data_IF_471482533379
#
_entry.id   IF_471482533379
#
_cell.length_a   1.000
_cell.length_b   1.000
_cell.length_c   1.000
_cell.angle_alpha   90.00
_cell.angle_beta   90.00
_cell.angle_gamma   90.00
#
_symmetry.space_group_name_H-M   'P 1'
#
loop_
_entity.id
_entity.type
_entity.pdbx_description
1 polymer ?
#
# COMPACT_ATOMS: atom_id res chain seq x y z
N UNK A 1 14.86 18.27 -30.27
CA UNK A 1 14.22 18.82 -28.61
C UNK A 1 14.51 17.97 -27.74
N UNK A 2 15.51 17.79 -26.84
CA UNK A 2 15.26 16.85 -26.02
C UNK A 2 15.15 17.77 -24.52
N UNK A 3 13.35 17.46 -24.57
CA UNK A 3 13.13 17.78 -22.99
C UNK A 3 13.75 17.08 -22.27
N UNK A 4 14.71 18.14 -21.70
CA UNK A 4 15.42 17.18 -19.68
C UNK A 4 14.11 18.05 -19.16
N UNK A 5 13.31 16.92 -18.72
CA UNK A 5 12.99 17.22 -17.27
C UNK A 5 13.82 17.03 -16.18
N UNK A 6 13.67 18.63 -15.52
CA UNK A 6 14.26 19.24 -14.48
C UNK A 6 13.91 17.85 -13.74
N UNK A 7 14.62 17.74 -12.83
CA UNK A 7 14.57 16.48 -11.48
C UNK A 7 13.61 16.55 -10.88
N UNK A 8 12.23 16.35 -11.07
CA UNK A 8 11.00 16.43 -10.24
C UNK A 8 11.50 16.16 -8.90
N UNK A 9 11.02 16.65 -7.51
CA UNK A 9 11.30 16.14 -6.37
C UNK A 9 9.83 15.04 -6.62
N UNK A 10 9.74 14.10 -6.19
CA UNK A 10 8.71 13.59 -5.92
C UNK A 10 8.98 13.09 -4.59
N UNK A 11 7.47 12.80 -4.02
CA UNK A 11 7.43 12.83 -2.73
C UNK A 11 6.19 11.59 -2.66
N UNK A 12 6.46 10.64 -1.62
CA UNK A 12 6.20 9.25 -1.75
C UNK A 12 5.62 9.35 0.13
N UNK A 13 4.59 8.74 0.23
CA UNK A 13 4.10 8.80 2.00
C UNK A 13 4.76 6.70 1.62
N UNK A 14 5.47 6.44 2.38
CA UNK A 14 5.79 5.30 3.37
C UNK A 14 5.00 4.60 3.82
N UNK A 15 5.11 3.42 3.30
CA UNK A 15 3.62 2.08 4.10
C UNK A 15 4.58 1.72 5.07
N UNK A 16 4.73 2.37 6.27
CA UNK A 16 5.19 1.50 7.51
C UNK A 16 5.84 2.25 8.56
N UNK A 17 6.44 3.45 8.15
CA UNK A 17 6.39 4.05 9.84
C UNK A 17 5.81 4.86 10.08
N UNK A 18 4.58 4.29 10.55
CA UNK A 18 3.24 4.63 11.16
C UNK A 18 3.08 4.70 12.76
N UNK A 19 4.15 5.26 13.43
CA UNK A 19 4.00 5.26 15.08
C UNK A 19 2.93 6.37 15.16
N UNK A 20 1.64 5.65 15.61
CA UNK A 20 0.10 6.17 15.88
C UNK A 20 -0.22 6.88 14.72
N UNK A 21 -0.31 8.52 14.43
CA UNK A 21 -0.97 9.30 13.47
C UNK A 21 -0.01 9.90 12.50
N UNK A 22 1.55 10.00 12.98
CA UNK A 22 2.48 10.15 12.26
C UNK A 22 2.10 9.47 10.74
N UNK A 23 2.66 10.02 10.17
CA UNK A 23 2.98 9.88 8.26
C UNK A 23 4.56 9.84 8.12
N UNK A 24 5.22 8.78 7.82
CA UNK A 24 6.84 9.00 6.97
C UNK A 24 6.37 9.49 5.65
N UNK A 25 7.24 9.69 4.91
CA UNK A 25 7.48 10.83 3.73
C UNK A 25 8.95 10.24 3.08
N UNK A 26 9.13 9.39 1.80
CA UNK A 26 10.22 10.17 0.96
C UNK A 26 10.08 11.07 0.34
N UNK A 27 11.30 12.19 0.39
CA UNK A 27 11.71 13.22 -0.40
C UNK A 27 12.41 12.09 -1.62
N UNK A 28 12.35 11.89 -3.22
CA UNK A 28 13.14 11.56 -3.89
C UNK A 28 13.49 12.37 -4.88
N UNK A 29 14.44 12.24 -6.05
CA UNK A 29 14.74 12.99 -7.36
C UNK A 29 14.12 12.49 -8.21
N UNK A 30 12.85 11.69 -7.97
CA UNK A 30 12.53 11.13 -9.26
C UNK A 30 13.07 9.52 -9.35
N UNK A 31 14.56 9.21 -9.34
CA UNK A 31 14.95 8.18 -9.11
C UNK A 31 15.22 6.67 -8.69
N UNK A 32 15.57 6.02 -8.94
CA UNK A 32 15.54 4.74 -8.39
C UNK A 32 16.28 4.13 -7.23
N UNK A 33 16.82 5.08 -6.58
CA UNK A 33 18.16 5.48 -5.30
C UNK A 33 17.86 4.26 -4.07
N UNK A 34 18.12 3.63 -3.56
CA UNK A 34 18.17 2.69 -2.42
C UNK A 34 17.02 2.97 -1.50
N UNK A 35 16.77 4.04 -1.52
CA UNK A 35 15.40 4.41 -0.79
C UNK A 35 14.23 4.18 -1.52
N UNK A 36 13.93 4.33 -2.77
CA UNK A 36 13.10 4.30 -3.91
C UNK A 36 12.74 2.73 -3.88
N UNK A 37 13.87 2.21 -3.62
CA UNK A 37 13.61 0.63 -3.99
C UNK A 37 13.34 0.15 -2.90
N UNK A 38 13.71 0.59 -1.70
CA UNK A 38 12.86 -0.32 -0.28
C UNK A 38 11.65 0.42 -0.51
N UNK A 39 11.15 1.35 -0.63
CA UNK A 39 9.88 1.37 -0.73
C UNK A 39 8.78 0.98 -1.69
N UNK A 40 9.48 0.64 -2.65
CA UNK A 40 9.01 -0.84 -3.81
C UNK A 40 8.87 -1.65 -3.40
N UNK A 41 9.78 -2.30 -2.07
CA UNK A 41 9.34 -3.26 -1.76
C UNK A 41 8.87 -3.65 -0.46
N UNK A 42 8.29 -2.72 0.06
CA UNK A 42 7.44 -2.69 0.92
C UNK A 42 5.66 -2.22 0.21
N UNK A 43 5.80 -1.64 -0.43
CA UNK A 43 4.90 -1.67 -1.26
C UNK A 43 4.29 -3.02 -2.05
N UNK A 44 5.55 -3.68 -2.63
CA UNK A 44 5.11 -5.15 -3.09
C UNK A 44 4.37 -5.89 -2.11
N UNK A 45 5.17 -6.21 -0.90
CA UNK A 45 4.55 -7.22 0.25
C UNK A 45 3.42 -6.83 0.90
N UNK A 46 3.09 -5.88 0.74
CA UNK A 46 1.62 -5.51 1.15
C UNK A 46 0.18 -5.70 0.35
N UNK A 47 0.91 -5.62 -1.11
CA UNK A 47 -0.09 -5.97 -1.98
C UNK A 47 -0.01 -7.30 -2.05
N UNK A 48 1.34 -7.89 -1.92
CA UNK A 48 1.05 -9.62 -1.81
C UNK A 48 0.19 -10.16 -0.62
N UNK A 49 0.24 -9.48 0.65
CA UNK A 49 -0.36 -9.67 1.35
C UNK A 49 -2.26 -9.60 1.47
N UNK A 50 -2.29 -8.52 0.79
CA UNK A 50 -3.81 -7.75 -0.07
C UNK A 50 -4.20 -8.94 -0.62
N UNK A 51 -3.50 -9.24 -1.87
CA UNK A 51 -3.92 -10.19 -2.68
C UNK A 51 -4.01 -11.98 -1.76
N UNK A 52 -3.14 -12.10 -1.30
CA UNK A 52 -3.18 -13.72 0.01
C UNK A 52 -4.73 -13.74 0.58
N UNK A 53 -4.84 -12.28 1.10
CA UNK A 53 -6.20 -11.94 1.98
C UNK A 53 -7.31 -12.21 1.16
N UNK A 54 -7.29 -11.35 -0.24
CA UNK A 54 -8.38 -11.47 -1.25
C UNK A 54 -8.94 -12.73 -2.25
N UNK A 55 -7.73 -13.80 -1.61
CA UNK A 55 -7.65 -15.23 -2.27
C UNK A 55 -8.26 -15.85 -1.16
N UNK A 56 -7.95 -15.64 0.36
CA UNK A 56 -8.62 -16.53 1.41
C UNK A 56 -10.26 -16.18 1.52
N UNK A 57 -10.66 -15.03 1.30
CA UNK A 57 -11.81 -14.22 0.82
C UNK A 57 -12.54 -15.30 0.35
N UNK A 58 -12.42 -15.27 -1.31
CA UNK A 58 -12.87 -15.90 -2.01
C UNK A 58 -12.77 -17.61 -1.83
N UNK A 59 -12.39 -18.45 -0.80
CA UNK A 59 -12.65 -19.66 -0.47
C UNK A 59 -13.06 -19.88 0.66
N UNK A 60 -13.92 -18.72 1.41
CA UNK A 60 -14.62 -18.59 2.84
C UNK A 60 -15.81 -19.64 2.42
N UNK A 61 -15.79 -20.90 2.81
CA UNK A 61 -16.66 -21.83 3.18
C UNK A 61 -18.55 -21.50 3.81
N UNK A 62 -19.58 -21.13 3.47
CA UNK A 62 -20.62 -21.17 3.45
C UNK A 62 -21.16 -21.34 4.94
N UNK A 63 -20.50 -22.14 5.43
CA UNK A 63 -20.43 -22.29 7.16
C UNK A 63 -19.92 -21.70 8.36
N UNK A 64 -18.69 -20.72 7.54
CA UNK A 64 -18.10 -19.96 8.18
C UNK A 64 -19.11 -18.89 9.20
N UNK A 65 -18.79 -19.02 10.48
CA UNK A 65 -19.45 -18.43 11.77
C UNK A 65 -19.23 -17.42 11.38
N UNK A 66 -20.05 -16.36 12.47
CA UNK A 66 -20.37 -14.74 12.03
C UNK A 66 -18.84 -14.30 12.94
N UNK A 67 -18.62 -15.11 14.29
CA UNK A 67 -17.24 -14.77 14.41
C UNK A 67 -16.29 -14.81 13.40
N UNK A 68 -15.99 -15.68 12.55
CA UNK A 68 -15.03 -15.89 12.26
C UNK A 68 -15.07 -14.89 10.48
N UNK A 69 -15.80 -14.70 10.18
CA UNK A 69 -16.61 -13.86 9.24
C UNK A 69 -16.58 -12.32 10.03
N UNK A 70 -16.52 -11.60 10.80
CA UNK A 70 -15.83 -10.49 11.68
C UNK A 70 -14.22 -10.74 11.89
N UNK A 71 -13.87 -11.32 12.02
CA UNK A 71 -12.28 -11.67 12.33
C UNK A 71 -11.64 -11.11 10.70
N UNK A 72 -12.52 -11.93 10.02
CA UNK A 72 -11.90 -11.76 8.82
C UNK A 72 -12.30 -10.38 8.06
N UNK A 73 -13.29 -9.60 8.17
CA UNK A 73 -13.75 -8.37 7.27
C UNK A 73 -12.51 -7.26 8.74
N UNK A 74 -12.42 -7.50 9.51
CA UNK A 74 -11.11 -6.73 10.12
C UNK A 74 -9.94 -6.75 9.41
N UNK A 75 -9.24 -8.11 9.33
CA UNK A 75 -8.62 -8.37 8.12
C UNK A 75 -8.35 -7.66 7.19
N UNK A 76 -9.60 -7.96 6.41
CA UNK A 76 -9.62 -7.34 5.08
C UNK A 76 -9.98 -6.15 4.82
N UNK A 77 -10.32 -4.99 6.22
CA UNK A 77 -10.50 -3.96 5.67
C UNK A 77 -8.80 -3.02 6.03
N UNK A 78 -8.14 -3.90 7.25
CA UNK A 78 -6.56 -3.54 7.57
C UNK A 78 -5.98 -3.60 6.15
N UNK A 79 -5.87 -4.56 5.24
CA UNK A 79 -5.22 -4.74 4.02
C UNK A 79 -5.78 -3.89 2.76
N UNK A 80 -7.18 -3.38 3.23
CA UNK A 80 -7.67 -2.36 2.26
C UNK A 80 -6.91 -1.01 2.34
N UNK A 81 -6.95 -0.77 3.51
CA UNK A 81 -6.03 0.60 4.22
C UNK A 81 -4.72 0.71 3.66
N UNK A 82 -4.07 -0.78 3.52
CA UNK A 82 -3.06 -0.88 3.19
C UNK A 82 -2.71 -0.26 1.54
N UNK A 83 -3.39 -1.38 1.03
CA UNK A 83 -3.83 -1.29 -0.52
C UNK A 83 -4.17 0.86 -1.10
N UNK A 84 -4.99 1.21 -0.48
CA UNK A 84 -4.92 2.56 -0.26
C UNK A 84 -3.59 3.33 -0.11
N UNK A 85 -2.99 3.26 1.12
CA UNK A 85 -1.87 3.66 1.23
C UNK A 85 -0.51 3.50 0.17
N UNK A 86 -0.80 2.73 -0.41
CA UNK A 86 0.15 2.36 -1.73
C UNK A 86 0.00 2.92 -2.90
N UNK A 87 -1.47 3.00 -3.08
CA UNK A 87 -2.10 4.14 -4.26
C UNK A 87 -1.79 5.71 -4.08
N UNK A 88 -2.11 6.01 -2.51
CA UNK A 88 -1.28 7.54 -2.61
C UNK A 88 0.03 7.48 -2.33
N UNK A 89 0.65 6.65 -1.83
CA UNK A 89 2.65 6.56 -2.33
C UNK A 89 2.84 6.81 -3.61
N UNK A 90 1.99 6.15 -4.41
CA UNK A 90 2.30 6.20 -5.91
C UNK A 90 1.46 7.40 -6.67
N UNK A 91 0.98 8.35 -6.09
CA UNK A 91 0.10 9.46 -7.21
C UNK A 91 -1.37 9.01 -7.51
N UNK A 92 -1.46 7.48 -7.32
CA UNK A 92 -2.69 7.01 -7.80
C UNK A 92 -3.78 7.22 -6.80
N UNK A 93 -4.36 8.42 -6.23
CA UNK A 93 -5.31 8.53 -5.42
C UNK A 93 -6.95 8.60 -6.04
N UNK A 94 -7.24 6.93 -5.26
CA UNK A 94 -8.60 6.52 -5.83
C UNK A 94 -9.56 7.93 -5.75
N UNK A 95 -10.84 8.08 -6.37
CA UNK A 95 -11.55 9.05 -5.82
C UNK A 95 -12.06 9.13 -5.15
N UNK A 96 -12.80 9.55 -3.83
CA UNK A 96 -13.97 9.69 -2.87
C UNK A 96 -15.17 8.79 -3.57
#
# INVERSE_FOLDING_TARGET
MTETAEPGTDVRVLPGARSGDKTCILITDGGSGPLSRHADALETIRLEHAAHTLARARSLPPSASATELRTFLQHLTDHLEEVLLVARSRGRRPRP
#
